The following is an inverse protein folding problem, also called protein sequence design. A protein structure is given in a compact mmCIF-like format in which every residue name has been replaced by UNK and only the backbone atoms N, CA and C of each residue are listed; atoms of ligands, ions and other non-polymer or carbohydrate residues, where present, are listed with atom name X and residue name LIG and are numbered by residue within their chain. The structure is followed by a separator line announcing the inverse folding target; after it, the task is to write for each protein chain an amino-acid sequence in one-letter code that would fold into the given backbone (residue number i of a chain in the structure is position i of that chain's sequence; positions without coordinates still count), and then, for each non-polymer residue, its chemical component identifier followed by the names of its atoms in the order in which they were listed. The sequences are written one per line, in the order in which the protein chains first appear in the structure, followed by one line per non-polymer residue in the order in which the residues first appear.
data_IF_028960789341
#
_entry.id   IF_028960789341
#
_cell.length_a   1.000
_cell.length_b   1.000
_cell.length_c   1.000
_cell.angle_alpha   90.00
_cell.angle_beta   90.00
_cell.angle_gamma   90.00
#
_symmetry.space_group_name_H-M   'P 1'
#
loop_
_entity.id
_entity.type
_entity.pdbx_description
1 polymer ?
#
# COMPACT_ATOMS: atom_id res chain seq x y z
N UNK A 1 1.10 -1.12 3.63
CA UNK A 1 1.17 -0.96 2.23
C UNK A 1 -0.54 -0.78 1.98
N UNK A 2 -0.74 0.43 1.36
CA UNK A 2 -2.40 0.71 0.86
C UNK A 2 -2.45 0.97 -1.14
N UNK A 3 -4.06 0.51 -0.46
CA UNK A 3 -4.02 0.28 -1.93
C UNK A 3 -6.08 1.00 -2.06
N UNK A 4 -5.90 2.01 -3.07
CA UNK A 4 -7.40 2.68 -2.98
C UNK A 4 -7.73 2.60 -4.29
N UNK A 5 -9.18 1.76 -5.04
CA UNK A 5 -9.09 1.79 -6.29
C UNK A 5 -10.94 2.76 -6.60
N UNK A 6 -10.66 3.21 -7.57
CA UNK A 6 -11.81 3.81 -8.42
C UNK A 6 -13.20 2.74 -8.61
N UNK A 7 -14.32 3.63 -8.37
CA UNK A 7 -15.89 2.92 -8.11
C UNK A 7 -15.66 1.77 -9.42
N UNK A 8 -16.45 0.67 -9.27
CA UNK A 8 -16.42 -0.29 -11.00
C UNK A 8 -14.91 -0.47 -11.75
N UNK A 9 -13.87 0.11 -10.89
CA UNK A 9 -12.21 0.49 -12.16
C UNK A 9 -12.58 1.68 -12.81
N UNK A 10 -13.51 2.31 -12.63
CA UNK A 10 -13.52 3.76 -13.44
C UNK A 10 -12.19 4.85 -13.31
N UNK A 11 -11.39 5.19 -14.46
CA UNK A 11 -10.71 6.13 -14.14
C UNK A 11 -10.91 7.09 -12.92
N UNK A 12 -9.86 7.27 -12.16
CA UNK A 12 -10.51 8.09 -11.18
C UNK A 12 -8.69 9.56 -11.48
N UNK A 13 -8.10 9.44 -12.66
CA UNK A 13 -7.40 11.10 -13.05
C UNK A 13 -7.64 10.45 -14.99
N UNK A 14 -8.06 11.98 -15.67
CA UNK A 14 -8.33 11.93 -16.58
C UNK A 14 -7.06 12.80 -17.26
N UNK A 15 -6.65 13.66 -16.93
CA UNK A 15 -5.38 14.09 -17.27
C UNK A 15 -4.57 14.73 -16.35
N UNK A 16 -3.54 15.01 -16.38
CA UNK A 16 -1.76 15.65 -15.86
C UNK A 16 -2.54 16.28 -14.29
N UNK A 17 -3.73 17.16 -14.38
CA UNK A 17 -3.91 17.75 -13.24
C UNK A 17 -4.70 17.51 -12.22
N UNK A 18 -5.15 16.26 -12.90
CA UNK A 18 -6.12 15.33 -11.35
C UNK A 18 -4.45 14.87 -10.42
N UNK A 19 -3.63 14.25 -11.33
CA UNK A 19 -2.58 13.53 -10.88
C UNK A 19 -1.87 14.61 -9.68
N UNK A 20 -1.72 16.26 -10.28
CA UNK A 20 -0.76 17.08 -9.02
C UNK A 20 -1.81 17.45 -8.19
N UNK A 21 -3.28 17.19 -8.39
CA UNK A 21 -4.59 17.74 -7.54
C UNK A 21 -4.71 16.45 -5.97
N UNK A 22 -4.52 15.69 -6.55
CA UNK A 22 -4.19 14.44 -5.45
C UNK A 22 -3.20 14.14 -5.12
N UNK A 23 -1.83 14.72 -5.46
CA UNK A 23 -0.05 14.84 -4.68
C UNK A 23 -0.80 15.49 -3.95
N UNK A 24 -1.34 16.87 -4.17
CA UNK A 24 -1.09 17.52 -3.23
C UNK A 24 -2.25 17.45 -2.14
N UNK A 25 -3.10 16.82 -2.32
CA UNK A 25 -4.33 16.25 -1.38
C UNK A 25 -3.34 15.50 -0.30
N UNK A 26 -2.77 14.23 -0.86
CA UNK A 26 -2.01 13.52 -0.33
C UNK A 26 -1.02 14.35 0.49
N UNK A 27 -0.05 15.42 0.22
CA UNK A 27 0.61 16.16 0.80
C UNK A 27 0.02 16.97 2.17
N UNK A 28 -0.75 17.55 1.42
CA UNK A 28 -1.15 17.92 2.92
C UNK A 28 -2.12 17.49 3.72
N UNK A 29 -2.46 16.54 3.51
CA UNK A 29 -3.42 15.39 4.70
C UNK A 29 -2.34 14.55 5.38
N UNK A 30 -1.42 13.91 4.45
CA UNK A 30 0.24 13.25 5.42
C UNK A 30 0.75 14.05 6.30
N UNK A 31 1.10 15.38 5.94
CA UNK A 31 1.39 16.62 6.86
C UNK A 31 0.43 16.92 8.08
N UNK A 32 -0.97 17.29 8.06
CA UNK A 32 -2.07 17.02 8.85
C UNK A 32 -2.20 16.30 10.02
N UNK A 33 -1.85 14.63 9.33
CA UNK A 33 -2.35 13.69 9.99
C UNK A 33 -0.77 13.37 10.55
N UNK A 34 0.93 13.39 10.47
CA UNK A 34 1.66 12.73 10.21
C UNK A 34 1.71 11.41 10.20
N UNK A 35 1.58 11.49 8.74
CA UNK A 35 1.70 10.15 7.86
C UNK A 35 2.86 10.35 7.16
N UNK A 36 3.98 9.73 7.53
CA UNK A 36 4.89 9.39 6.35
C UNK A 36 4.86 8.27 5.40
N UNK A 37 5.13 8.79 4.03
CA UNK A 37 4.81 8.56 2.94
C UNK A 37 6.07 7.97 2.36
N UNK A 38 6.40 6.70 1.85
CA UNK A 38 8.03 6.00 1.51
C UNK A 38 7.47 6.19 0.05
N UNK A 39 6.80 5.83 -0.20
CA UNK A 39 6.52 5.56 -1.51
C UNK A 39 5.09 5.58 -2.28
N UNK A 40 4.83 6.07 -3.46
CA UNK A 40 3.69 6.08 -4.48
C UNK A 40 3.61 5.64 -5.81
N UNK A 41 2.48 4.80 -6.23
CA UNK A 41 2.20 4.93 -7.58
C UNK A 41 0.91 5.53 -8.08
N UNK A 42 0.07 6.58 -8.80
CA UNK A 42 -0.84 6.57 -9.27
C UNK A 42 -1.29 5.92 -10.17
N UNK A 43 -2.28 5.30 -10.87
CA UNK A 43 -2.14 4.68 -11.85
C UNK A 43 -3.48 5.55 -12.04
N UNK A 44 -4.09 5.01 -13.79
CA UNK A 44 -5.66 5.73 -13.95
C UNK A 44 -7.00 5.20 -13.25
N UNK A 45 -7.13 4.27 -12.52
CA UNK A 45 -8.05 3.94 -12.10
C UNK A 45 -7.38 3.16 -10.43
N UNK A 46 -6.85 3.59 -10.27
CA UNK A 46 -6.26 3.33 -8.39
C UNK A 46 -4.57 3.91 -7.66
N UNK A 47 -4.45 3.96 -6.73
CA UNK A 47 -3.73 4.49 -5.53
C UNK A 47 -2.88 3.21 -4.95
N UNK A 48 -1.78 3.58 -5.12
CA UNK A 48 -1.20 2.41 -4.12
C UNK A 48 -0.07 3.72 -3.24
N UNK A 49 0.38 3.31 -1.78
CA UNK A 49 0.90 3.90 -1.11
C UNK A 49 1.36 2.96 -0.82
N UNK A 50 3.00 2.95 -0.21
CA UNK A 50 3.84 2.97 1.15
C UNK A 50 4.00 3.61 2.23
N UNK A 51 3.21 3.95 3.50
CA UNK A 51 3.93 4.56 4.31
C UNK A 51 3.25 3.75 6.03
N UNK A 52 4.36 5.24 6.75
CA UNK A 52 4.20 4.95 8.28
C UNK A 52 3.39 5.65 8.95
N UNK A 53 2.19 5.41 9.85
CA UNK A 53 1.04 5.94 10.57
C UNK A 53 2.27 6.60 11.87
N UNK A 54 2.16 7.65 12.38
CA UNK A 54 3.06 8.17 13.48
C UNK A 54 1.80 7.73 14.81
N UNK A 55 0.54 7.40 14.95
CA UNK A 55 -0.35 7.36 15.38
C UNK A 55 -1.35 6.03 14.69
N UNK A 56 -2.43 5.46 15.73
CA UNK A 56 -3.27 4.76 15.16
C UNK A 56 -4.15 5.16 14.29
N UNK A 57 -4.64 6.46 14.26
CA UNK A 57 -5.96 7.00 13.21
C UNK A 57 -5.05 7.80 12.32
N UNK A 58 -3.62 7.85 12.54
CA UNK A 58 -3.08 9.03 10.95
C UNK A 58 -3.28 8.22 9.52
N UNK A 59 -3.26 7.14 9.53
CA UNK A 59 -3.31 6.78 8.08
C UNK A 59 -4.47 6.47 7.63
N UNK A 60 -6.26 5.91 8.38
CA UNK A 60 -7.29 6.49 8.27
C UNK A 60 -8.15 8.19 8.19
N UNK A 61 -7.36 9.10 9.12
CA UNK A 61 -7.69 10.05 9.15
C UNK A 61 -6.97 10.79 8.12
N UNK A 62 -5.85 10.53 7.26
CA UNK A 62 -4.70 10.84 6.12
C UNK A 62 -6.61 10.86 4.77
N UNK A 63 -6.06 9.35 4.59
CA UNK A 63 -7.02 8.79 3.53
C UNK A 63 -8.39 9.59 3.37
N UNK A 64 -9.50 9.15 4.14
CA UNK A 64 -10.46 10.06 4.46
C UNK A 64 -10.08 11.58 4.42
N UNK A 65 -8.81 12.40 4.67
CA UNK A 65 -9.23 13.62 4.08
C UNK A 65 -8.67 13.55 2.62
N UNK A 66 -7.91 12.93 2.13
CA UNK A 66 -7.62 13.27 0.50
C UNK A 66 -8.59 12.35 -0.10
N UNK A 67 -9.59 11.45 0.05
CA UNK A 67 -10.67 11.03 -0.31
C UNK A 67 -11.87 11.78 -0.47
N UNK A 68 -12.09 12.68 0.34
CA UNK A 68 -12.68 13.55 0.10
C UNK A 68 -12.86 15.03 -0.30
N UNK A 69 -11.50 15.28 -0.54
CA UNK A 69 -11.03 16.68 -1.01
C UNK A 69 -10.69 16.07 -2.55
N UNK A 70 -10.11 15.09 -3.04
CA UNK A 70 -10.09 14.59 -4.07
C UNK A 70 -11.39 14.48 -4.79
N UNK A 71 -12.31 13.68 -4.05
CA UNK A 71 -13.82 13.24 -4.92
C UNK A 71 -14.22 14.49 -5.02
N UNK A 72 -14.31 15.80 -3.96
CA UNK A 72 -15.00 16.90 -4.37
C UNK A 72 -14.59 17.45 -5.57
N UNK A 73 -12.98 17.69 -5.92
CA UNK A 73 -12.46 18.27 -7.06
C UNK A 73 -12.63 17.51 -8.11
N UNK A 74 -12.53 15.91 -8.00
CA UNK A 74 -12.92 15.53 -9.46
C UNK A 74 -14.31 15.49 -9.92
N UNK A 75 -15.39 15.51 -8.94
CA UNK A 75 -16.62 15.60 -9.37
C UNK A 75 -17.03 16.96 -10.02
N UNK A 76 -16.57 18.14 -9.72
CA UNK A 76 -16.69 19.20 -10.11
C UNK A 76 -16.02 19.12 -11.39
N UNK A 77 -15.05 18.56 -11.55
CA UNK A 77 -14.18 19.17 -12.96
C UNK A 77 -14.51 17.90 -14.15
N UNK A 78 -15.30 17.13 -13.67
CA UNK A 78 -15.42 16.42 -14.31
C UNK A 78 -17.61 16.04 -14.26
N UNK A 79 -17.94 17.06 -14.30
CA UNK A 79 -19.45 17.06 -13.98
C UNK A 79 -20.30 15.88 -13.71
N UNK A 80 -19.33 15.32 -12.71
CA UNK A 80 -20.39 14.27 -12.45
C UNK A 80 -20.81 14.37 -10.62
N UNK A 81 -21.96 13.38 -10.26
CA UNK A 81 -21.85 13.51 -9.27
C UNK A 81 -21.67 11.89 -7.71
N UNK A 82 -21.80 11.39 -7.13
CA UNK A 82 -22.02 10.41 -6.44
C UNK A 82 -20.47 10.10 -5.88
N UNK A 83 -20.32 8.41 -5.35
CA UNK A 83 -18.91 8.40 -5.02
C UNK A 83 -17.93 7.96 -6.31
N UNK A 84 -16.40 8.62 -5.91
CA UNK A 84 -15.64 8.12 -7.14
C UNK A 84 -14.67 6.96 -6.58
N UNK A 85 -14.72 6.47 -5.04
CA UNK A 85 -13.91 5.18 -4.70
C UNK A 85 -14.70 4.18 -4.63
N UNK A 86 -13.89 2.96 -4.50
CA UNK A 86 -15.04 1.71 -4.64
C UNK A 86 -15.06 1.19 -3.10
N UNK A 87 -16.03 2.05 -2.06
CA UNK A 87 -15.49 1.81 -0.76
C UNK A 87 -14.36 2.38 -0.16
N UNK A 88 -14.21 1.96 1.21
CA UNK A 88 -12.90 2.30 2.07
C UNK A 88 -11.75 2.07 1.60
N UNK A 89 -10.57 2.89 1.70
CA UNK A 89 -9.12 2.21 1.01
C UNK A 89 -8.97 0.32 1.72
N UNK A 90 -8.06 0.00 1.14
CA UNK A 90 -7.22 -1.56 1.97
C UNK A 90 -5.88 -1.14 2.18
N UNK A 91 -6.09 -1.29 3.47
CA UNK A 91 -4.66 -1.39 4.13
C UNK A 91 -4.06 -2.99 4.60
N UNK A 92 -2.28 -2.88 4.72
CA UNK A 92 -1.97 -4.12 4.70
C UNK A 92 -0.65 -3.91 5.67
N UNK A 93 -0.49 -4.34 6.87
CA UNK A 93 0.42 -3.88 7.30
C UNK A 93 1.84 -5.24 7.15
N UNK A 94 3.14 -4.96 7.09
CA UNK A 94 4.01 -5.48 6.65
C UNK A 94 5.70 -5.92 7.81
N UNK A 95 6.37 -6.30 7.69
CA UNK A 95 7.45 -6.40 8.34
C UNK A 95 8.47 -5.24 7.80
N UNK A 96 8.91 -3.91 7.97
CA UNK A 96 9.34 -2.71 7.51
C UNK A 96 11.05 -3.91 7.07
N UNK A 97 11.67 -4.37 8.10
CA UNK A 97 12.88 -4.85 7.87
C UNK A 97 13.02 -6.03 6.67
N UNK A 98 11.81 -6.31 6.59
CA UNK A 98 12.01 -7.80 5.04
C UNK A 98 11.46 -6.79 3.65
N UNK A 99 10.37 -6.35 4.12
CA UNK A 99 9.40 -6.16 2.99
C UNK A 99 9.42 -4.65 2.81
N UNK A 100 10.29 -3.46 2.91
CA UNK A 100 10.01 -2.14 2.96
C UNK A 100 10.60 -1.95 1.59
N UNK A 101 11.92 -2.71 0.58
CA UNK A 101 12.59 -2.01 -0.15
C UNK A 101 11.56 -3.11 -0.87
N UNK A 102 11.24 -4.14 -0.93
CA UNK A 102 10.57 -4.56 -1.81
C UNK A 102 8.84 -4.23 -2.26
N UNK A 103 8.47 -3.33 -1.24
CA UNK A 103 7.05 -3.06 -0.96
C UNK A 103 7.34 -1.57 -1.74
N UNK A 104 8.76 -1.03 -2.23
CA UNK A 104 8.61 0.02 -2.41
C UNK A 104 8.95 0.18 -4.25
N UNK A 105 9.80 -1.04 -4.49
CA UNK A 105 10.02 -1.54 -6.18
C UNK A 105 8.46 -1.81 -6.72
N UNK A 106 7.80 -2.87 -5.50
CA UNK A 106 6.56 -3.48 -5.97
C UNK A 106 5.51 -2.28 -6.45
N UNK A 107 5.63 -1.08 -5.90
CA UNK A 107 4.61 -0.05 -5.50
C UNK A 107 5.08 1.12 -7.02
N UNK A 108 6.38 1.53 -7.29
CA UNK A 108 7.23 2.28 -8.15
C UNK A 108 6.93 1.42 -9.86
N UNK A 109 7.05 0.13 -9.68
CA UNK A 109 6.90 -0.46 -10.73
C UNK A 109 6.23 -1.28 -11.40
N UNK A 110 4.52 -0.21 -11.17
CA UNK A 110 3.68 -0.82 -11.22
C UNK A 110 3.03 -0.42 -12.81
N UNK A 111 3.53 0.39 -13.26
CA UNK A 111 3.21 0.94 -14.66
C UNK A 111 4.00 -0.09 -15.81
N UNK A 112 4.90 -0.22 -15.37
CA UNK A 112 6.19 -1.53 -15.90
C UNK A 112 5.60 -2.38 -16.04
N UNK A 113 5.04 -3.31 -14.93
CA UNK A 113 4.01 -4.03 -14.96
C UNK A 113 2.93 -4.56 -15.74
N UNK A 114 2.38 -3.12 -16.02
CA UNK A 114 0.73 -2.97 -16.61
C UNK A 114 1.11 -3.40 -17.52
N UNK A 115 1.98 -2.87 -18.17
CA UNK A 115 2.91 -2.19 -19.95
C UNK A 115 2.58 -1.02 -20.21
N UNK A 116 2.42 -0.17 -19.11
CA UNK A 116 2.24 1.34 -19.79
C UNK A 116 3.35 2.47 -19.60
N UNK A 117 4.45 1.78 -19.10
CA UNK A 117 5.98 2.10 -19.32
C UNK A 117 6.82 1.38 -19.41
N UNK A 118 7.98 1.95 -20.19
CA UNK A 118 9.13 0.90 -20.19
C UNK A 118 10.17 0.91 -18.94
N UNK A 119 10.16 2.01 -18.42
CA UNK A 119 10.98 1.89 -17.32
C UNK A 119 9.64 2.55 -15.75
N UNK A 120 10.39 2.10 -14.71
CA UNK A 120 9.67 2.90 -13.49
C UNK A 120 9.82 4.67 -13.51
N UNK A 121 11.04 5.26 -14.38
CA UNK A 121 11.61 6.15 -14.26
C UNK A 121 10.58 7.36 -15.53
N UNK A 122 10.36 6.00 -16.18
CA UNK A 122 9.65 7.03 -17.46
C UNK A 122 7.76 7.34 -17.07
N UNK A 123 7.56 6.38 -16.13
CA UNK A 123 6.24 7.32 -15.49
C UNK A 123 6.35 8.14 -14.70
N UNK A 124 5.76 9.16 -14.86
CA UNK A 124 5.53 10.59 -13.74
C UNK A 124 4.79 10.67 -12.54
N UNK A 125 4.65 9.41 -12.65
CA UNK A 125 2.81 9.23 -11.40
C UNK A 125 3.23 8.52 -10.33
N UNK A 126 5.01 7.90 -10.30
CA UNK A 126 5.27 7.41 -9.28
C UNK A 126 6.20 8.36 -8.59
N UNK A 127 6.90 7.55 -7.46
CA UNK A 127 7.83 7.98 -6.32
C UNK A 127 9.35 7.61 -6.48
N UNK A 128 9.29 6.83 -7.91
CA UNK A 128 10.74 6.16 -7.98
C UNK A 128 12.14 7.55 -9.07
N UNK A 129 11.46 8.70 -9.03
CA UNK A 129 12.17 9.74 -9.68
C UNK A 129 12.82 10.55 -8.20
N UNK A 130 12.25 10.17 -7.49
CA UNK A 130 12.75 10.83 -5.71
C UNK A 130 14.26 9.72 -5.51
N UNK A 131 13.60 8.74 -5.57
CA UNK A 131 14.53 7.84 -4.47
C UNK A 131 15.60 7.45 -6.22
N UNK A 132 16.17 7.56 -6.77
CA UNK A 132 16.71 7.76 -8.16
C UNK A 132 17.88 8.70 -8.26
N UNK A 133 17.37 9.79 -7.41
CA UNK A 133 17.86 11.25 -7.55
C UNK A 133 17.51 11.70 -8.53
N UNK A 134 16.67 11.84 -9.63
CA UNK A 134 16.23 12.36 -10.69
C UNK A 134 15.55 13.92 -10.29
N UNK A 135 14.64 13.61 -9.49
CA UNK A 135 13.69 14.78 -8.85
C UNK A 135 12.91 14.76 -7.41
N UNK A 136 13.83 15.32 -6.54
CA UNK A 136 13.48 15.20 -4.99
C UNK A 136 11.83 15.41 -4.93
N UNK A 137 11.29 14.97 -4.19
CA UNK A 137 9.82 14.90 -3.90
C UNK A 137 9.84 15.38 -2.52
N UNK A 138 9.24 16.92 -2.41
CA UNK A 138 9.08 17.50 -1.13
C UNK A 138 8.36 16.79 0.39
N UNK A 139 7.86 16.10 -0.44
CA UNK A 139 7.14 14.87 1.23
C UNK A 139 6.96 13.45 0.82
N UNK A 140 7.82 13.14 0.13
CA UNK A 140 8.53 11.67 0.36
C UNK A 140 9.29 12.03 1.49
N UNK A 141 9.05 10.70 2.63
CA UNK A 141 10.05 10.33 4.06
C UNK A 141 10.67 9.14 3.37
N UNK A 142 11.84 9.96 3.45
CA UNK A 142 12.90 7.94 3.21
C UNK A 142 13.23 7.14 4.50
N UNK A 143 12.60 6.08 4.20
CA UNK A 143 12.72 4.92 5.43
C UNK A 143 14.46 4.44 5.57
N UNK A 144 14.40 4.27 6.95
CA UNK A 144 16.33 3.75 7.32
C UNK A 144 16.20 2.57 6.46
N UNK A 145 15.98 1.47 5.95
CA UNK A 145 15.59 0.79 4.68
C UNK A 145 16.37 1.48 3.60
N UNK A 146 16.23 2.30 3.14
CA UNK A 146 16.79 3.43 2.05
C UNK A 146 18.00 3.93 2.27
N UNK A 147 18.05 4.59 3.29
CA UNK A 147 19.45 5.10 4.10
C UNK A 147 20.42 4.09 4.25
N UNK A 148 20.22 2.63 4.66
CA UNK A 148 20.92 1.32 4.59
C UNK A 148 21.91 1.14 2.90
N UNK A 149 20.94 1.94 2.27
CA UNK A 149 21.47 1.47 0.43
C UNK A 149 23.34 2.15 0.58
N UNK A 150 23.22 2.80 1.02
CA UNK A 150 24.70 3.72 1.36
C UNK A 150 24.60 4.85 2.11
N UNK A 151 25.99 5.30 2.10
CA UNK A 151 27.01 6.16 3.39
C UNK A 151 26.31 7.76 2.75
N UNK A 152 26.13 7.92 1.40
CA UNK A 152 25.98 9.16 0.83
C UNK A 152 24.83 8.91 -0.18
N UNK A 153 24.32 10.11 -0.63
CA UNK A 153 23.14 10.48 -1.53
C UNK A 153 23.33 9.48 -2.78
N UNK A 154 24.37 9.68 -3.07
CA UNK A 154 24.92 9.48 -4.44
C UNK A 154 24.54 7.69 -4.84
N UNK A 155 25.06 6.99 -3.56
CA UNK A 155 25.32 5.35 -3.14
C UNK A 155 23.52 5.05 -2.91
N UNK A 156 23.32 5.87 -2.44
CA UNK A 156 21.65 5.27 -1.92
C UNK A 156 21.09 5.14 -3.32
N UNK A 157 21.23 6.21 -4.23
CA UNK A 157 20.34 6.38 -5.11
C UNK A 157 20.79 5.62 -6.19
N UNK A 158 21.87 5.06 -6.40
CA UNK A 158 23.20 4.45 -7.47
C UNK A 158 22.20 3.09 -7.01
N UNK A 159 22.06 2.52 -6.05
CA UNK A 159 21.96 1.09 -5.60
C UNK A 159 20.64 0.76 -5.67
N UNK A 160 19.47 2.06 -5.34
CA UNK A 160 18.32 1.90 -5.55
C UNK A 160 17.64 1.85 -7.03
N UNK A 161 18.93 2.11 -7.79
CA UNK A 161 18.39 2.15 -9.61
C UNK A 161 18.65 0.73 -9.62
N UNK A 162 20.21 0.15 -9.18
CA UNK A 162 20.25 -0.98 -9.67
C UNK A 162 19.16 -2.44 -8.78
N UNK A 163 18.71 -1.99 -7.98
CA UNK A 163 17.72 -2.91 -7.03
C UNK A 163 16.44 -2.74 -8.20
N UNK A 164 16.28 -1.47 -8.85
CA UNK A 164 15.21 -1.46 -9.43
C UNK A 164 14.67 -1.82 -11.09
N UNK A 165 16.35 -2.19 -11.60
CA UNK A 165 16.81 -2.89 -12.99
C UNK A 165 16.93 -4.42 -12.22
N UNK A 166 17.09 -4.97 -11.78
CA UNK A 166 17.01 -6.25 -11.11
C UNK A 166 15.72 -6.98 -11.18
N UNK A 167 14.94 -5.87 -10.46
CA UNK A 167 13.23 -5.99 -10.10
C UNK A 167 13.18 -7.39 -8.83
N UNK A 168 11.81 -7.44 -8.89
CA UNK A 168 11.67 -8.46 -8.08
C UNK A 168 11.36 -9.90 -8.53
N UNK A 169 11.52 -10.65 -7.97
CA UNK A 169 11.94 -11.90 -8.01
C UNK A 169 10.08 -12.16 -8.04
N UNK A 170 9.68 -13.13 -9.45
CA UNK A 170 8.26 -13.72 -9.43
C UNK A 170 7.54 -14.19 -8.17
N UNK A 171 8.12 -14.62 -7.46
CA UNK A 171 7.27 -14.94 -6.04
C UNK A 171 7.15 -13.88 -4.97
N UNK A 172 8.01 -13.00 -5.41
CA UNK A 172 8.16 -11.86 -4.25
C UNK A 172 7.00 -10.87 -4.97
N UNK A 173 7.03 -11.14 -6.05
CA UNK A 173 5.69 -9.67 -6.97
C UNK A 173 4.21 -11.24 -6.64
N UNK A 174 3.82 -12.16 -6.39
CA UNK A 174 2.94 -13.11 -6.23
C UNK A 174 2.64 -12.56 -4.40
N UNK A 175 4.04 -12.72 -3.56
CA UNK A 175 3.08 -12.60 -2.06
C UNK A 175 2.54 -11.37 -2.09
N UNK A 176 3.33 -9.97 -2.69
CA UNK A 176 3.48 -8.30 -2.61
C UNK A 176 1.90 -8.54 -2.99
N UNK A 177 1.64 -8.62 -4.28
CA UNK A 177 0.21 -8.89 -4.53
C UNK A 177 -0.56 -9.19 -3.76
N UNK A 178 -0.74 -10.23 -3.74
CA UNK A 178 -1.90 -11.27 -2.46
C UNK A 178 -1.79 -10.25 -1.70
N UNK A 179 -0.71 -9.67 -0.88
CA UNK A 179 -0.84 -8.64 0.32
C UNK A 179 -1.49 -7.79 0.24
N UNK A 180 -1.41 -6.90 -1.39
CA UNK A 180 -2.35 -5.76 -1.51
C UNK A 180 -3.67 -6.08 -1.69
N UNK A 181 -3.96 -6.92 -1.93
CA UNK A 181 -5.46 -7.10 -2.69
C UNK A 181 -6.23 -7.99 -1.03
N UNK A 182 -5.62 -8.30 -0.36
CA UNK A 182 -6.18 -9.54 0.87
C UNK A 182 -6.09 -8.68 2.14
N UNK A 183 -5.24 -7.83 2.55
CA UNK A 183 -4.93 -6.79 3.91
C UNK A 183 -4.43 -8.04 5.45
N UNK A 184 -4.03 -9.04 4.68
CA UNK A 184 -3.70 -9.84 5.72
C UNK A 184 -2.05 -9.11 6.01
N UNK A 185 -1.66 -8.89 7.10
CA UNK A 185 0.21 -8.77 7.56
C UNK A 185 0.64 -9.68 6.56
N UNK A 186 2.13 -9.20 6.47
CA UNK A 186 3.12 -10.09 5.58
C UNK A 186 5.24 -9.53 6.56
N UNK A 187 5.40 -10.47 6.75
CA UNK A 187 6.24 -10.75 7.91
C UNK A 187 6.59 -12.28 7.97
N UNK A 188 7.88 -12.55 9.08
CA UNK A 188 8.27 -14.25 9.57
C UNK A 188 7.00 -14.21 10.52
N UNK A 189 7.04 -15.45 11.86
CA UNK A 189 6.46 -15.68 12.53
C UNK A 189 6.67 -15.05 13.90
N UNK A 190 7.93 -14.21 14.30
CA UNK A 190 7.99 -13.67 15.06
C UNK A 190 7.57 -12.22 15.15
N UNK A 191 7.22 -11.09 13.54
CA UNK A 191 6.56 -9.98 13.26
C UNK A 191 5.35 -10.58 14.10
N UNK A 192 4.61 -11.46 13.38
CA UNK A 192 3.30 -12.10 13.36
C UNK A 192 2.78 -12.66 14.70
N UNK A 193 3.23 -13.23 15.65
CA UNK A 193 3.73 -13.02 17.24
C UNK A 193 3.28 -11.62 18.12
N UNK A 194 4.09 -10.35 17.70
CA UNK A 194 4.17 -9.81 18.11
C UNK A 194 2.63 -8.40 17.90
N UNK A 195 2.59 -9.00 16.09
CA UNK A 195 0.84 -8.27 16.44
C UNK A 195 -0.15 -8.85 16.90
N UNK A 196 -0.25 -9.55 17.36
CA UNK A 196 -0.93 -10.65 18.15
C UNK A 196 -0.75 -10.13 19.62
N UNK A 197 0.65 -9.89 19.78
CA UNK A 197 0.03 -8.91 21.51
C UNK A 197 -0.17 -7.75 21.15
N UNK A 198 -0.27 -7.01 20.38
CA UNK A 198 -0.75 -5.45 20.38
C UNK A 198 -2.42 -5.41 19.87
N UNK A 199 -2.46 -6.27 19.07
CA UNK A 199 -3.85 -6.07 18.12
C UNK A 199 -5.11 -7.00 18.78
N UNK A 200 -6.35 -6.73 18.64
CA UNK A 200 -7.28 -7.74 18.77
C UNK A 200 -7.61 -8.24 17.52
N UNK A 201 -7.30 -7.99 16.37
CA UNK A 201 -7.53 -8.42 14.87
C UNK A 201 -6.88 -9.55 14.37
N UNK A 202 -7.24 -10.35 13.88
CA UNK A 202 -7.10 -11.54 13.58
C UNK A 202 -5.94 -11.59 12.17
N UNK A 203 -5.23 -11.97 12.60
CA UNK A 203 -3.60 -12.26 11.46
C UNK A 203 -3.86 -13.17 10.53
N UNK A 204 -4.93 -13.97 9.93
CA UNK A 204 -4.73 -14.91 9.23
C UNK A 204 -6.43 -15.51 8.76
N UNK A 205 -6.34 -15.46 7.30
CA UNK A 205 -8.18 -16.12 6.90
C UNK A 205 -8.60 -17.22 7.89
N UNK A 206 -9.53 -17.45 7.88
CA UNK A 206 -10.27 -18.47 8.17
C UNK A 206 -10.08 -19.68 7.40
N UNK A 207 -10.20 -20.24 7.56
CA UNK A 207 -10.48 -21.97 6.70
C UNK A 207 -11.36 -22.11 5.71
N UNK A 208 -11.10 -21.90 4.17
CA UNK A 208 -12.41 -21.71 3.49
C UNK A 208 -13.09 -22.92 3.80
N UNK A 209 -14.49 -22.89 3.83
CA UNK A 209 -15.32 -24.01 4.45
C UNK A 209 -16.54 -23.65 5.44
N UNK A 210 -17.34 -24.55 5.37
CA UNK A 210 -18.57 -24.67 6.43
C UNK A 210 -17.38 -25.51 7.44
N UNK A 211 -17.72 -24.98 8.99
CA UNK A 211 -16.98 -25.87 10.39
C UNK A 211 -17.62 -27.20 10.29
N UNK A 212 -16.78 -28.03 10.37
CA UNK A 212 -16.82 -29.33 10.37
C UNK A 212 -17.59 -29.60 11.82
N UNK A 213 -18.94 -30.05 11.70
CA UNK A 213 -19.74 -30.51 13.17
C UNK A 213 -18.98 -31.21 13.86
N UNK A 214 -18.47 -30.56 14.89
CA UNK A 214 -18.14 -31.45 16.30
C UNK A 214 -18.80 -32.16 16.42
N UNK A 215 -18.64 -33.67 16.43
CA UNK A 215 -19.87 -34.11 16.49
C UNK A 215 -19.65 -34.48 18.16
N UNK A 216 -20.38 -34.19 19.01
CA UNK A 216 -20.75 -34.51 20.91
C UNK A 216 -20.85 -35.89 21.07
N UNK A 217 -19.81 -36.68 21.10
CA UNK A 217 -19.74 -37.86 21.46
C UNK A 217 -20.48 -37.71 23.05
N UNK A 218 -21.97 -38.88 22.53
CA UNK A 218 -22.50 -39.11 23.65
C UNK A 218 -21.59 -39.88 24.33
N UNK A 219 -22.04 -39.50 25.48
CA UNK A 219 -21.71 -39.74 27.02
C UNK A 219 -22.70 -40.20 27.37
N UNK A 220 -23.70 -40.93 26.87
CA UNK A 220 -24.37 -42.06 27.92
C UNK A 220 -24.17 -43.34 27.58
N UNK A 221 -23.83 -43.81 28.58
CA UNK A 221 -23.61 -45.21 29.35
C UNK A 221 -22.40 -45.45 30.90
N UNK A 222 -23.39 -45.10 31.72
CA UNK A 222 -22.97 -45.15 32.82
C UNK A 222 -24.02 -44.77 33.89
N UNK A 223 -25.12 -45.35 34.12
CA UNK A 223 -26.03 -45.48 35.32
C UNK A 223 -27.23 -46.61 34.88
N UNK A 224 -26.57 -47.31 35.21
CA UNK A 224 -27.73 -48.92 35.03
C UNK A 224 -26.86 -50.43 35.98
N UNK A 225 -26.78 -50.14 37.43
CA UNK A 225 -26.17 -51.18 37.66
C UNK A 225 -26.39 -50.78 39.40
#
# INVERSE_FOLDING_TARGET
MVLQRGNNRQPVFLGADDYLHYLDCLRMAAREHDLAVHAYALRPNHVHLVATPKSEDALSLTMQAVGRRYARYFNRVAGRTGTLWEGRFRSAVFDPAQWMLPAMLYVEGNAVRAGEAGTPEADRWNSYRHHAGIEASPFISDHAAYWELGNTPFERQSNYRMLSAEGLSGKTLEVLRAHAHSGWPLGDDAFLAQLERHGTRRLQPLPKGRPKKVQKEAHEEASAA
#
